data_IF_818568515046
#
_entry.id   IF_818568515046
#
_cell.length_a   1.000
_cell.length_b   1.000
_cell.length_c   1.000
_cell.angle_alpha   90.00
_cell.angle_beta   90.00
_cell.angle_gamma   90.00
#
_symmetry.space_group_name_H-M   'P 1'
#
loop_
_entity.id
_entity.type
_entity.pdbx_description
1 polymer ?
#
# COMPACT_ATOMS: atom_id res chain seq x y z
N UNK A 1 -15.80 8.31 17.57
CA UNK A 1 -15.51 8.25 16.02
C UNK A 1 -15.68 9.54 15.79
N UNK A 2 -14.41 10.37 15.57
CA UNK A 2 -14.56 12.25 15.26
C UNK A 2 -15.34 12.67 13.97
N UNK A 3 -16.60 13.49 14.05
CA UNK A 3 -17.08 13.97 13.15
C UNK A 3 -16.41 14.64 12.08
N UNK A 4 -15.57 15.28 12.46
CA UNK A 4 -14.42 15.21 11.06
C UNK A 4 -13.74 14.18 10.52
N UNK A 5 -13.55 12.76 11.16
CA UNK A 5 -13.28 11.83 10.47
C UNK A 5 -14.35 11.10 9.49
N UNK A 6 -15.38 11.31 10.04
CA UNK A 6 -16.60 10.86 9.31
C UNK A 6 -16.99 11.72 8.31
N UNK A 7 -16.86 13.43 8.18
CA UNK A 7 -17.01 14.31 7.03
C UNK A 7 -15.93 14.10 5.87
N UNK A 8 -14.66 13.56 6.72
CA UNK A 8 -13.54 13.58 5.27
C UNK A 8 -13.91 11.72 4.73
N UNK A 9 -14.22 10.69 5.57
CA UNK A 9 -14.51 10.02 4.51
C UNK A 9 -15.74 9.63 3.62
N UNK A 10 -16.88 10.62 4.21
CA UNK A 10 -18.17 10.86 3.09
C UNK A 10 -17.58 11.55 2.44
N UNK A 11 -16.57 12.81 2.50
CA UNK A 11 -16.32 13.41 0.90
C UNK A 11 -15.15 12.94 0.23
N UNK A 12 -14.32 12.08 0.95
CA UNK A 12 -13.36 11.17 0.07
C UNK A 12 -14.49 9.89 -1.20
N UNK A 13 -15.61 9.61 -0.27
CA UNK A 13 -16.87 8.57 -1.15
C UNK A 13 -17.61 9.56 -2.18
N UNK A 14 -18.20 10.53 -1.68
CA UNK A 14 -18.79 11.41 -2.74
C UNK A 14 -17.80 12.08 -4.14
N UNK A 15 -16.57 12.13 -3.71
CA UNK A 15 -15.45 12.14 -4.73
C UNK A 15 -15.42 10.68 -5.47
N UNK A 16 -15.57 9.72 -5.28
CA UNK A 16 -15.30 8.18 -5.81
C UNK A 16 -16.70 8.31 -6.53
N UNK A 17 -18.10 8.98 -6.90
CA UNK A 17 -19.32 8.86 -7.09
C UNK A 17 -18.98 9.46 -9.06
N UNK A 18 -18.28 10.32 -8.77
CA UNK A 18 -18.29 11.15 -10.02
C UNK A 18 -17.80 10.27 -11.31
N UNK A 19 -18.23 10.38 -12.58
CA UNK A 19 -18.04 9.73 -13.24
C UNK A 19 -16.65 9.55 -14.07
N UNK A 20 -16.30 8.56 -14.11
CA UNK A 20 -14.81 8.69 -14.75
C UNK A 20 -14.98 9.15 -16.41
N UNK A 21 -14.10 9.81 -16.61
CA UNK A 21 -13.15 10.23 -18.01
C UNK A 21 -12.32 9.09 -18.24
N UNK A 22 -12.14 7.77 -18.73
CA UNK A 22 -11.23 7.38 -19.54
C UNK A 22 -11.30 7.15 -20.46
N UNK A 23 -9.80 7.39 -21.23
CA UNK A 23 -9.77 7.00 -22.90
C UNK A 23 -9.92 5.78 -22.98
N UNK A 24 -10.59 5.18 -23.88
CA UNK A 24 -10.62 3.86 -24.13
C UNK A 24 -9.00 3.50 -24.20
N UNK A 25 -8.29 1.84 -23.80
CA UNK A 25 -7.20 1.72 -23.86
C UNK A 25 -6.76 0.08 -23.41
N UNK A 26 -5.72 -0.53 -24.22
CA UNK A 26 -5.52 -1.61 -24.17
C UNK A 26 -5.30 -2.03 -22.22
N UNK A 27 -5.41 -3.15 -21.99
CA UNK A 27 -5.35 -3.45 -20.86
C UNK A 27 -3.79 -3.74 -20.70
N UNK A 28 -3.10 -3.27 -19.88
CA UNK A 28 -2.33 -3.15 -19.14
C UNK A 28 -1.84 -4.39 -17.92
N UNK A 29 -0.89 -5.61 -17.80
CA UNK A 29 -0.80 -6.33 -16.95
C UNK A 29 1.34 -5.68 -16.47
N UNK A 30 0.92 -5.47 -14.98
CA UNK A 30 2.15 -5.53 -14.18
C UNK A 30 2.28 -6.51 -13.28
N UNK A 31 3.48 -6.33 -12.98
CA UNK A 31 4.11 -7.11 -11.56
C UNK A 31 4.96 -5.94 -11.05
N UNK A 32 4.57 -5.90 -9.65
CA UNK A 32 4.90 -4.94 -8.76
C UNK A 32 5.75 -5.89 -7.43
N UNK A 33 7.43 -6.00 -7.52
CA UNK A 33 8.06 -6.64 -6.48
C UNK A 33 8.48 -5.70 -5.70
N UNK A 34 8.14 -5.67 -4.38
CA UNK A 34 8.68 -4.63 -3.45
C UNK A 34 9.72 -5.76 -2.57
N UNK A 35 11.03 -5.19 -2.09
CA UNK A 35 11.89 -6.16 -1.71
C UNK A 35 12.95 -5.10 -0.99
N UNK A 36 13.20 -5.58 0.53
CA UNK A 36 13.85 -4.83 1.31
C UNK A 36 15.42 -5.58 1.38
N UNK A 37 15.63 -6.86 1.20
CA UNK A 37 16.60 -7.64 1.25
C UNK A 37 17.74 -7.59 0.44
N UNK A 38 17.34 -6.76 -0.66
CA UNK A 38 18.06 -6.29 -2.07
C UNK A 38 19.00 -4.97 -1.13
N UNK A 39 18.32 -4.49 -0.21
CA UNK A 39 19.27 -2.93 -0.19
C UNK A 39 19.86 -2.92 1.50
N UNK A 40 18.97 -3.61 2.54
CA UNK A 40 19.83 -4.05 3.88
C UNK A 40 19.66 -2.78 5.26
N UNK A 41 18.23 -2.45 4.54
CA UNK A 41 17.46 -1.28 5.84
C UNK A 41 16.70 -1.76 6.24
N UNK A 42 16.48 -3.28 6.70
CA UNK A 42 15.28 -3.62 7.75
C UNK A 42 14.78 -2.37 8.21
N UNK A 43 13.28 -2.04 8.01
CA UNK A 43 12.29 -1.13 8.64
C UNK A 43 11.24 -1.82 8.52
N UNK A 44 11.12 -2.92 8.77
CA UNK A 44 9.37 -2.89 9.48
C UNK A 44 8.75 -3.64 8.53
N UNK A 45 9.23 -3.79 7.44
CA UNK A 45 8.39 -4.05 5.85
C UNK A 45 9.77 -4.98 5.12
N UNK A 46 9.50 -6.01 4.86
CA UNK A 46 10.24 -7.02 4.10
C UNK A 46 10.12 -7.06 2.87
N UNK A 47 9.27 -7.58 2.05
CA UNK A 47 9.11 -7.68 1.12
C UNK A 47 7.01 -7.82 1.00
N UNK A 48 6.57 -6.92 -0.80
CA UNK A 48 5.31 -7.02 -1.38
C UNK A 48 5.58 -7.95 -2.60
N UNK A 49 4.70 -8.21 -2.97
CA UNK A 49 4.02 -8.41 -4.64
C UNK A 49 2.89 -7.98 -4.82
N UNK A 50 2.44 -7.43 -6.11
CA UNK A 50 1.35 -7.27 -6.54
C UNK A 50 1.36 -7.76 -7.93
N UNK A 51 0.42 -8.51 -8.07
CA UNK A 51 -0.37 -8.69 -10.10
C UNK A 51 -1.35 -8.17 -9.86
N UNK A 52 -1.26 -7.00 -10.68
CA UNK A 52 -2.76 -6.24 -11.16
C UNK A 52 -2.63 -6.18 -13.13
N UNK A 53 -3.77 -5.88 -13.11
CA UNK A 53 -3.78 -5.52 -14.47
C UNK A 53 -5.15 -3.93 -14.14
N UNK A 54 -4.69 -3.31 -15.00
CA UNK A 54 -5.38 -1.78 -15.45
C UNK A 54 -5.99 -2.20 -16.82
N UNK A 55 -7.40 -1.39 -16.89
CA UNK A 55 -7.89 -0.85 -18.21
C UNK A 55 -9.27 -0.26 -17.62
N UNK A 56 -9.21 0.92 -18.63
CA UNK A 56 -9.95 2.49 -18.48
C UNK A 56 -9.82 2.62 -17.12
N UNK A 57 -9.31 2.76 -16.74
CA UNK A 57 -8.63 3.13 -15.24
C UNK A 57 -8.89 2.64 -14.44
N UNK A 58 -9.11 1.81 -14.06
CA UNK A 58 -9.58 0.71 -12.96
C UNK A 58 -8.77 -0.58 -13.39
N UNK A 59 -8.31 -0.78 -11.67
CA UNK A 59 -6.91 -1.71 -11.49
C UNK A 59 -7.59 -2.66 -10.63
N UNK A 60 -7.66 -4.20 -11.22
CA UNK A 60 -7.58 -4.80 -10.31
C UNK A 60 -6.49 -5.95 -10.06
N UNK A 61 -6.15 -6.05 -8.86
CA UNK A 61 -4.89 -6.64 -8.00
C UNK A 61 -5.30 -7.81 -7.63
N UNK A 62 -4.09 -8.88 -6.96
CA UNK A 62 -3.74 -9.59 -6.20
C UNK A 62 -2.37 -9.15 -5.62
N UNK A 63 -2.28 -8.97 -4.39
CA UNK A 63 -1.17 -7.91 -3.43
C UNK A 63 -0.79 -9.43 -2.22
N UNK A 64 0.39 -9.82 -2.15
CA UNK A 64 1.21 -10.69 -0.81
C UNK A 64 1.86 -9.29 -0.08
N UNK A 65 1.83 -8.88 1.33
CA UNK A 65 2.65 -7.86 1.44
C UNK A 65 3.03 -9.46 2.77
N UNK A 66 4.27 -8.96 3.43
CA UNK A 66 5.46 -9.41 3.99
C UNK A 66 5.63 -8.47 5.27
N UNK A 67 5.31 -8.67 6.47
CA UNK A 67 6.35 -7.53 7.39
C UNK A 67 6.73 -8.81 8.36
N UNK A 68 8.00 -8.44 8.65
CA UNK A 68 9.39 -9.37 9.75
C UNK A 68 9.44 -8.06 11.23
N UNK A 69 9.76 -8.34 12.38
CA UNK A 69 10.33 -7.76 12.91
C UNK A 69 11.45 -7.00 12.87
N UNK A 70 12.36 -6.01 13.19
CA UNK A 70 12.99 -5.64 12.85
C UNK A 70 14.38 -6.10 13.47
N UNK A 71 15.39 -7.53 12.58
CA UNK A 71 15.96 -8.24 13.24
C UNK A 71 17.13 -7.91 14.11
N UNK A 72 17.84 -6.37 13.64
CA UNK A 72 18.71 -5.76 14.22
C UNK A 72 18.36 -5.59 15.67
N UNK A 73 16.88 -5.44 16.39
CA UNK A 73 16.57 -5.06 17.48
C UNK A 73 16.28 -6.08 18.80
N UNK A 74 16.25 -7.37 18.31
CA UNK A 74 15.33 -7.82 18.93
C UNK A 74 16.39 -8.56 20.19
N UNK A 75 16.05 -8.24 21.30
CA UNK A 75 16.71 -8.81 22.89
C UNK A 75 15.37 -8.96 23.63
N UNK A 76 15.42 -10.33 24.47
CA UNK A 76 14.40 -10.41 25.39
C UNK A 76 14.21 -9.45 26.21
N UNK A 77 12.61 -9.54 26.18
CA UNK A 77 11.76 -8.51 26.80
C UNK A 77 11.51 -7.28 26.06
N UNK A 78 11.85 -6.64 24.98
CA UNK A 78 11.59 -5.77 24.01
C UNK A 78 10.34 -6.09 22.98
N UNK A 79 9.46 -4.99 23.00
CA UNK A 79 8.32 -5.53 22.23
C UNK A 79 8.70 -5.44 20.71
N UNK A 80 8.41 -6.19 20.04
CA UNK A 80 8.29 -6.06 18.43
C UNK A 80 7.42 -6.84 18.21
N UNK A 81 6.79 -6.48 16.59
CA UNK A 81 5.99 -6.77 16.38
C UNK A 81 5.97 -8.57 15.88
N UNK A 82 4.71 -9.14 15.57
CA UNK A 82 4.67 -10.49 15.21
C UNK A 82 4.95 -10.59 13.79
N UNK A 83 5.69 -11.27 13.22
CA UNK A 83 5.72 -11.73 11.87
C UNK A 83 4.14 -11.92 11.22
N UNK A 84 3.62 -11.16 10.21
CA UNK A 84 2.55 -11.16 9.77
C UNK A 84 2.68 -10.95 8.25
N UNK A 85 1.93 -12.18 7.52
CA UNK A 85 1.54 -12.14 5.83
C UNK A 85 0.24 -11.51 5.94
N UNK A 86 -0.08 -11.08 4.62
CA UNK A 86 -1.39 -9.90 4.50
C UNK A 86 -1.41 -10.64 2.45
N UNK A 87 -2.32 -11.25 2.38
CA UNK A 87 -3.16 -11.42 0.83
C UNK A 87 -4.74 -10.76 0.72
N UNK A 88 -4.47 -9.79 -0.29
CA UNK A 88 -5.78 -9.19 -0.08
C UNK A 88 -5.86 -8.86 -2.25
N UNK A 89 -7.01 -8.69 -2.61
CA UNK A 89 -7.51 -8.52 -3.28
C UNK A 89 -7.66 -7.22 -3.78
N UNK A 90 -7.14 -6.42 -4.79
CA UNK A 90 -7.20 -4.79 -4.84
C UNK A 90 -8.07 -4.38 -5.60
N UNK A 91 -9.10 -3.33 -5.78
CA UNK A 91 -9.63 -2.56 -6.83
C UNK A 91 -9.49 -1.38 -6.42
N UNK A 92 -8.46 -0.59 -7.75
CA UNK A 92 -8.37 0.83 -7.77
C UNK A 92 -8.74 1.31 -9.17
N UNK A 93 -9.82 3.02 -8.67
CA UNK A 93 -9.71 3.38 -9.69
C UNK A 93 -8.84 4.71 -9.84
N UNK A 94 -8.88 4.99 -11.15
CA UNK A 94 -7.28 5.99 -11.08
C UNK A 94 -8.19 7.28 -12.46
N UNK A 95 -8.46 8.28 -11.78
CA UNK A 95 -8.96 9.06 -12.60
C UNK A 95 -7.50 10.52 -13.33
N UNK A 96 -7.71 10.29 -14.11
CA UNK A 96 -6.47 11.01 -15.00
C UNK A 96 -7.01 12.78 -15.13
N UNK A 97 -7.13 13.92 -14.36
CA UNK A 97 -7.64 15.23 -14.51
C UNK A 97 -6.58 16.35 -15.35
N UNK A 98 -7.06 17.33 -15.62
CA UNK A 98 -6.46 17.97 -16.57
C UNK A 98 -5.21 18.33 -15.87
N UNK A 99 -5.38 18.67 -14.71
CA UNK A 99 -4.21 19.13 -13.66
C UNK A 99 -4.21 18.64 -12.52
N UNK A 100 -5.33 17.07 -12.57
CA UNK A 100 -4.70 16.35 -11.03
C UNK A 100 -5.13 15.04 -11.51
N UNK A 101 -4.20 14.01 -10.75
CA UNK A 101 -4.45 12.39 -11.02
C UNK A 101 -4.87 12.31 -9.27
N UNK A 102 -6.26 11.23 -9.63
CA UNK A 102 -6.92 10.88 -8.22
C UNK A 102 -6.82 9.14 -8.24
N UNK A 103 -6.48 8.45 -7.30
CA UNK A 103 -6.82 7.08 -7.06
C UNK A 103 -7.30 6.79 -5.57
N UNK A 104 -8.50 5.85 -5.95
CA UNK A 104 -9.33 5.64 -5.02
C UNK A 104 -9.16 3.53 -4.92
N UNK A 105 -9.11 3.63 -3.40
CA UNK A 105 -8.56 1.89 -3.48
C UNK A 105 -9.16 1.61 -2.93
N UNK A 106 -9.38 0.16 -3.13
CA UNK A 106 -10.02 -0.65 -1.85
C UNK A 106 -9.58 -2.33 -1.70
N UNK A 107 -8.88 -2.74 -0.87
CA UNK A 107 -8.06 -3.93 -0.84
C UNK A 107 -8.62 -4.40 0.81
N UNK A 108 -8.95 -6.08 -0.01
CA UNK A 108 -9.48 -6.73 1.03
C UNK A 108 -8.65 -8.23 1.03
N UNK A 109 -9.12 -9.14 2.44
CA UNK A 109 -8.63 -10.36 2.19
C UNK A 109 -8.34 -10.62 3.74
N UNK A 110 -7.31 -11.16 3.91
CA UNK A 110 -6.65 -11.98 5.02
C UNK A 110 -5.22 -11.36 5.45
N UNK A 111 -5.13 -11.41 6.88
CA UNK A 111 -3.43 -11.13 7.96
C UNK A 111 -3.74 -12.58 8.67
N UNK A 112 -2.55 -12.94 8.24
CA UNK A 112 -2.49 -14.17 9.63
C UNK A 112 -1.49 -15.29 8.83
N UNK A 113 -1.80 -16.89 9.05
CA UNK A 113 -1.16 -17.93 8.36
C UNK A 113 -1.86 -18.25 7.15
N UNK A 114 -3.01 -17.96 6.90
CA UNK A 114 -3.91 -18.07 5.48
C UNK A 114 -3.16 -17.27 4.39
N UNK A 115 -2.80 -15.87 4.79
CA UNK A 115 -1.87 -15.26 3.67
C UNK A 115 -0.38 -15.81 2.71
N UNK A 116 0.14 -17.01 3.43
CA UNK A 116 0.94 -17.52 2.70
C UNK A 116 2.54 -16.76 3.39
N UNK A 117 2.30 -16.19 3.81
CA UNK A 117 3.69 -15.16 3.89
C UNK A 117 5.17 -15.55 4.41
N UNK A 118 4.64 -16.76 5.34
CA UNK A 118 6.01 -17.61 5.98
C UNK A 118 6.93 -18.52 4.97
N UNK A 119 5.32 -19.28 4.21
CA UNK A 119 5.74 -19.54 3.03
C UNK A 119 6.57 -19.14 1.85
N UNK A 120 6.27 -18.08 1.61
CA UNK A 120 7.18 -17.01 0.67
C UNK A 120 8.69 -16.69 1.07
N UNK A 121 8.80 -16.30 2.18
CA UNK A 121 9.71 -15.72 3.10
C UNK A 121 10.62 -17.16 2.93
N UNK A 122 10.19 -18.42 3.56
CA UNK A 122 11.02 -19.55 3.24
C UNK A 122 11.67 -19.64 2.06
N UNK A 123 10.56 -20.01 0.77
CA UNK A 123 11.38 -20.30 -0.76
C UNK A 123 12.16 -19.15 -1.17
N UNK A 124 11.83 -17.80 -1.01
CA UNK A 124 13.03 -16.51 -0.91
C UNK A 124 14.54 -16.88 -0.19
N UNK A 125 14.27 -17.07 0.91
CA UNK A 125 15.24 -17.50 1.42
C UNK A 125 16.32 -19.06 1.23
N UNK A 126 15.56 -19.61 0.52
CA UNK A 126 16.41 -21.08 -0.19
C UNK A 126 17.28 -20.08 -1.53
N UNK A 127 16.76 -19.42 -1.59
CA UNK A 127 17.66 -18.39 -2.76
C UNK A 127 19.38 -17.60 -2.18
N UNK A 128 18.34 -16.23 -1.52
CA UNK A 128 18.82 -15.52 -1.06
C UNK A 128 18.74 -16.21 1.28
N UNK A 129 20.04 -15.98 1.41
CA UNK A 129 20.07 -16.07 3.11
C UNK A 129 19.34 -14.27 3.60
N UNK A 130 18.60 -14.55 4.74
CA UNK A 130 18.38 -13.94 5.34
C UNK A 130 18.23 -13.40 6.96
N UNK A 131 18.29 -12.80 8.13
CA UNK A 131 18.32 -13.18 9.02
C UNK A 131 17.00 -14.53 9.40
N UNK A 132 17.03 -15.40 10.55
CA UNK A 132 16.02 -15.70 11.42
C UNK A 132 15.02 -14.98 11.67
N UNK A 133 13.55 -15.24 11.28
CA UNK A 133 12.92 -14.96 11.71
C UNK A 133 11.46 -16.21 12.31
N UNK A 134 11.45 -15.62 13.99
CA UNK A 134 10.37 -16.57 14.59
C UNK A 134 9.13 -16.20 14.49
N UNK A 135 8.63 -17.48 12.77
CA UNK A 135 7.44 -17.44 12.57
C UNK A 135 6.16 -18.23 13.45
N UNK A 136 6.67 -18.31 15.18
CA UNK A 136 5.71 -19.16 16.17
C UNK A 136 5.08 -17.99 16.64
N UNK A 137 5.42 -17.20 16.44
CA UNK A 137 4.42 -15.61 17.18
C UNK A 137 4.04 -15.23 16.09
N UNK A 138 3.61 -15.86 15.00
CA UNK A 138 2.64 -15.25 13.78
C UNK A 138 1.10 -14.81 14.97
N UNK A 139 0.44 -13.95 14.26
CA UNK A 139 -1.16 -13.99 14.59
C UNK A 139 -1.76 -14.28 13.92
N UNK A 140 -3.16 -15.33 14.76
CA UNK A 140 -4.28 -15.73 13.92
C UNK A 140 -4.15 -15.34 12.91
N UNK A 141 -5.40 -15.61 11.56
CA UNK A 141 -6.00 -15.34 10.67
C UNK A 141 -7.29 -14.18 11.23
N UNK A 142 -7.00 -13.07 10.77
CA UNK A 142 -8.40 -12.07 10.54
C UNK A 142 -8.75 -11.57 9.36
N UNK A 143 -9.29 -11.16 9.17
CA UNK A 143 -9.78 -9.94 8.23
C UNK A 143 -9.06 -9.16 8.16
N UNK A 144 -8.69 -8.32 6.84
CA UNK A 144 -8.45 -7.70 6.28
C UNK A 144 -8.55 -6.72 5.78
N UNK A 145 -9.14 -5.44 5.83
CA UNK A 145 -9.40 -4.12 4.79
C UNK A 145 -9.18 -3.40 4.97
N UNK A 146 -9.02 -2.07 3.95
CA UNK A 146 -8.39 -0.95 3.59
C UNK A 146 -9.31 -0.20 2.26
N UNK A 147 -9.80 0.69 2.63
CA UNK A 147 -9.80 2.27 1.40
C UNK A 147 -9.24 3.00 2.13
N UNK A 148 -8.51 3.59 0.68
CA UNK A 148 -7.48 4.68 -0.26
C UNK A 148 -8.42 5.70 -0.87
N UNK A 149 -7.79 6.63 -0.29
CA UNK A 149 -7.97 7.34 -1.79
C UNK A 149 -6.87 8.53 -1.46
N UNK A 150 -6.48 9.01 -2.47
CA UNK A 150 -5.03 9.89 -2.70
C UNK A 150 -5.60 11.10 -4.16
N UNK A 151 -4.84 12.19 -4.06
CA UNK A 151 -5.14 13.13 -4.87
C UNK A 151 -3.38 13.54 -5.05
N UNK A 152 -3.16 13.74 -6.53
CA UNK A 152 -2.03 14.72 -6.67
C UNK A 152 -2.69 15.59 -7.79
N UNK A 153 -2.15 17.37 -7.14
CA UNK A 153 -3.00 18.32 -7.24
C UNK A 153 -1.68 19.07 -8.59
N UNK A 154 -2.05 19.42 -9.34
CA UNK A 154 -0.77 20.30 -9.90
C UNK A 154 -1.23 21.88 -9.43
N UNK A 155 0.09 22.75 -8.36
CA UNK A 155 0.00 24.40 -7.95
C UNK A 155 1.17 24.56 -8.93
N UNK A 156 1.20 25.64 -10.03
CA UNK A 156 2.40 26.20 -10.70
C UNK A 156 3.72 24.74 -10.61
N UNK A 157 4.59 25.50 -10.34
CA UNK A 157 5.78 24.24 -10.35
C UNK A 157 5.49 23.46 -9.02
N UNK A 158 4.82 23.48 -8.22
CA UNK A 158 4.85 22.53 -7.56
C UNK A 158 3.26 21.35 -7.69
N UNK A 159 3.77 19.73 -7.39
CA UNK A 159 2.76 19.30 -7.49
C UNK A 159 2.30 18.90 -5.64
N UNK A 160 1.01 19.19 -5.25
CA UNK A 160 0.67 18.60 -3.76
C UNK A 160 0.02 17.58 -3.91
N UNK A 161 0.35 16.80 -3.04
CA UNK A 161 -0.05 15.29 -2.96
C UNK A 161 -0.67 15.34 -1.55
N UNK A 162 -1.77 14.62 -1.26
CA UNK A 162 -2.82 14.66 -0.17
C UNK A 162 -4.10 13.49 -0.58
N UNK A 163 -4.37 12.99 0.58
CA UNK A 163 -5.14 11.79 1.16
C UNK A 163 -5.45 11.03 2.14
N UNK A 164 -5.93 10.15 2.52
CA UNK A 164 -6.22 9.07 4.03
C UNK A 164 -6.21 7.82 3.34
N UNK A 165 -6.43 7.19 4.52
CA UNK A 165 -6.62 5.33 4.90
C UNK A 165 -7.18 5.19 5.43
N UNK A 166 -8.19 4.18 5.75
CA UNK A 166 -8.89 3.89 6.88
C UNK A 166 -9.16 2.35 6.39
N UNK A 167 -8.75 1.45 7.21
CA UNK A 167 -8.68 -0.24 7.29
C UNK A 167 -8.61 -0.58 9.03
N UNK A 168 -8.50 -2.02 8.77
CA UNK A 168 -8.75 -2.44 9.93
C UNK A 168 -7.16 -2.55 11.02
N UNK A 169 -6.24 -2.20 10.54
CA UNK A 169 -4.98 -1.52 11.34
C UNK A 169 -4.40 -0.16 11.20
N UNK A 170 -5.04 0.50 10.29
CA UNK A 170 -4.34 2.06 10.28
C UNK A 170 -5.58 2.68 9.41
N UNK A 171 -5.29 4.26 10.08
CA UNK A 171 -6.41 4.94 9.98
C UNK A 171 -5.28 6.36 9.83
N UNK A 172 -4.98 7.04 8.49
CA UNK A 172 -4.37 8.30 8.69
C UNK A 172 -4.58 8.91 7.66
N UNK A 173 -4.24 10.13 7.78
CA UNK A 173 -4.45 11.70 6.64
C UNK A 173 -2.79 11.37 6.63
N UNK A 174 -2.74 11.92 5.20
CA UNK A 174 -1.43 12.92 4.74
C UNK A 174 -1.42 13.86 3.60
N UNK A 175 -0.18 14.60 4.22
CA UNK A 175 -0.47 16.26 2.67
C UNK A 175 0.90 16.03 2.65
N UNK A 176 1.25 16.25 1.19
CA UNK A 176 2.80 16.40 0.93
C UNK A 176 3.33 17.65 -0.56
N UNK A 177 3.86 18.08 -0.80
CA UNK A 177 4.69 18.66 -1.91
C UNK A 177 5.79 18.40 -2.92
N UNK A 178 5.59 17.97 -3.74
CA UNK A 178 7.02 17.28 -5.07
C UNK A 178 7.04 18.74 -5.72
N UNK A 179 8.43 19.38 -5.85
CA UNK A 179 9.01 20.08 -6.94
C UNK A 179 9.71 19.40 -7.81
N UNK A 180 9.41 19.42 -9.20
CA UNK A 180 10.40 18.73 -10.18
C UNK A 180 11.09 20.25 -11.60
N UNK A 181 12.52 19.60 -11.34
CA UNK A 181 13.11 20.53 -11.95
C UNK A 181 13.91 19.63 -13.21
N UNK A 182 13.51 20.29 -14.34
CA UNK A 182 14.05 19.38 -15.68
C UNK A 182 12.97 19.73 -16.68
N UNK A 183 12.93 18.97 -17.85
CA UNK A 183 12.42 18.68 -18.98
C UNK A 183 10.93 18.22 -19.28
N UNK A 184 10.96 17.13 -18.07
CA UNK A 184 9.71 16.45 -17.92
C UNK A 184 8.77 17.09 -16.96
N UNK A 185 8.37 18.62 -16.90
CA UNK A 185 7.59 19.24 -16.31
C UNK A 185 6.14 18.50 -15.82
N UNK A 186 5.11 18.03 -17.24
CA UNK A 186 3.75 17.60 -17.39
C UNK A 186 4.09 16.01 -16.96
N UNK A 187 3.09 15.66 -16.11
CA UNK A 187 2.62 14.48 -15.88
C UNK A 187 2.14 14.48 -14.34
N UNK A 188 1.55 14.15 -13.81
CA UNK A 188 1.05 13.92 -12.14
C UNK A 188 1.66 12.81 -11.66
N UNK A 189 2.44 12.89 -10.90
CA UNK A 189 3.10 11.49 -10.15
C UNK A 189 2.46 10.53 -10.11
N UNK A 190 2.69 9.28 -10.85
CA UNK A 190 2.07 8.15 -10.41
C UNK A 190 2.26 6.97 -9.38
N UNK A 191 3.53 7.77 -8.61
CA UNK A 191 4.45 7.29 -7.40
C UNK A 191 4.38 7.26 -6.51
N UNK A 192 2.97 7.64 -6.21
CA UNK A 192 2.23 7.19 -4.41
C UNK A 192 0.87 6.57 -4.39
N UNK A 193 1.70 5.38 -4.44
CA UNK A 193 0.77 4.23 -3.97
C UNK A 193 0.92 4.17 -2.53
N UNK A 194 0.55 3.80 -1.43
CA UNK A 194 0.70 3.24 -0.14
C UNK A 194 1.45 2.12 0.15
N UNK A 195 2.86 1.66 1.37
CA UNK A 195 2.44 0.72 1.51
C UNK A 195 2.23 0.84 3.33
N UNK A 196 1.28 0.52 3.51
CA UNK A 196 0.63 0.66 5.52
C UNK A 196 1.41 -0.34 6.25
N UNK A 197 2.25 0.05 6.72
CA UNK A 197 3.08 -0.40 7.90
C UNK A 197 2.27 -1.17 9.10
N UNK A 198 1.75 -2.78 9.72
CA UNK A 198 0.54 -2.77 10.74
C UNK A 198 1.63 -2.22 11.90
N UNK A 199 0.12 -2.72 12.92
CA UNK A 199 0.24 -2.36 14.45
C UNK A 199 1.12 -2.79 15.47
N UNK A 200 1.81 -2.26 16.24
CA UNK A 200 2.81 -3.02 17.24
C UNK A 200 1.58 -3.83 18.29
N UNK A 201 1.76 -5.28 18.35
CA UNK A 201 0.80 -5.64 19.87
C UNK A 201 1.17 -4.95 20.96
N UNK A 202 0.12 -4.16 21.60
CA UNK A 202 -0.07 -3.77 22.78
C UNK A 202 0.35 -4.66 23.97
#
# INVERSE_FOLDING_TARGET
MDRAVVSLAAAALVAAALPAQAAPGDALWYLQVDNDVAFGTDRWYTSGLRLARVKDGVEWGLVQEIYTPEAKRWRRGVSDRAPVGRLLASCARHDLLPDAFQTIEVMAGVRGPSAGGRRSAEVIHQIIPAPFVDWTRQLDDRFDGTIAAVRSQSAGTFKLHYGAQIGTQLAFAHAGAEARVGAARDGASRLLRFAATPELPS
#
